data_IF_789077610936
#
_entry.id   IF_789077610936
#
_cell.length_a   1.000
_cell.length_b   1.000
_cell.length_c   1.000
_cell.angle_alpha   90.00
_cell.angle_beta   90.00
_cell.angle_gamma   90.00
#
_symmetry.space_group_name_H-M   'P 1'
#
loop_
_entity.id
_entity.type
_entity.pdbx_description
1 polymer ?
#
# COMPACT_ATOMS: atom_id res chain seq x y z
N UNK A 1 -12.06 24.64 -21.21
CA UNK A 1 -11.86 23.25 -20.80
C UNK A 1 -10.71 21.98 -21.47
N UNK A 2 -9.84 21.52 -20.94
CA UNK A 2 -8.23 20.73 -21.80
C UNK A 2 -9.25 19.86 -22.27
N UNK A 3 -10.46 19.12 -22.12
CA UNK A 3 -10.87 17.58 -22.18
C UNK A 3 -12.03 18.16 -23.64
N UNK A 4 -12.18 18.86 -24.01
CA UNK A 4 -13.46 19.44 -25.03
C UNK A 4 -14.23 18.17 -25.91
N UNK A 5 -13.48 17.04 -25.85
CA UNK A 5 -13.62 15.74 -26.73
C UNK A 5 -13.59 14.91 -25.79
N UNK A 6 -13.37 14.70 -24.41
CA UNK A 6 -13.46 14.04 -23.74
C UNK A 6 -13.95 14.02 -22.04
N UNK A 7 -14.21 13.50 -21.21
CA UNK A 7 -14.75 13.05 -19.75
C UNK A 7 -13.81 13.94 -19.05
N UNK A 8 -14.14 14.52 -18.35
CA UNK A 8 -13.53 15.33 -16.68
C UNK A 8 -12.47 14.10 -16.35
N UNK A 9 -11.77 14.36 -15.73
CA UNK A 9 -11.07 13.12 -14.65
C UNK A 9 -11.35 13.10 -13.38
N UNK A 10 -12.08 12.31 -12.82
CA UNK A 10 -12.33 11.87 -11.17
C UNK A 10 -10.80 12.36 -10.38
N UNK A 11 -10.88 13.00 -9.23
CA UNK A 11 -10.14 13.28 -8.37
C UNK A 11 -9.04 11.95 -8.17
N UNK A 12 -7.37 11.78 -8.29
CA UNK A 12 -7.28 10.30 -8.50
C UNK A 12 -7.43 9.54 -8.95
N UNK A 13 -8.19 9.36 -10.17
CA UNK A 13 -8.83 8.54 -11.11
C UNK A 13 -7.95 7.93 -11.69
N UNK A 14 -7.47 6.84 -11.84
CA UNK A 14 -5.94 6.36 -12.65
C UNK A 14 -6.51 6.14 -14.15
N UNK A 15 -5.73 6.54 -14.73
CA UNK A 15 -5.17 6.82 -15.99
C UNK A 15 -6.04 5.83 -17.02
N UNK A 16 -6.45 4.30 -16.65
CA UNK A 16 -6.60 3.44 -16.82
C UNK A 16 -8.20 2.87 -17.01
N UNK A 17 -8.72 3.76 -15.55
CA UNK A 17 -9.66 3.98 -15.70
C UNK A 17 -10.62 5.51 -16.34
N UNK A 18 -9.86 5.58 -16.23
CA UNK A 18 -10.46 7.38 -17.11
C UNK A 18 -10.69 7.34 -18.29
N UNK A 19 -9.82 6.02 -19.10
CA UNK A 19 -9.78 5.92 -20.61
C UNK A 19 -11.12 5.19 -20.66
N UNK A 20 -11.19 4.21 -19.53
CA UNK A 20 -11.87 3.02 -19.95
C UNK A 20 -13.65 3.45 -19.61
N UNK A 21 -13.85 4.75 -18.76
CA UNK A 21 -14.91 5.60 -18.80
C UNK A 21 -15.27 6.36 -20.14
N UNK A 22 -14.23 6.94 -19.73
CA UNK A 22 -14.37 8.07 -22.16
C UNK A 22 -14.58 6.40 -23.28
N UNK A 23 -14.04 5.41 -23.10
CA UNK A 23 -14.87 4.71 -23.83
C UNK A 23 -16.08 4.01 -23.67
N UNK A 24 -16.70 3.75 -22.51
CA UNK A 24 -17.91 3.88 -22.37
C UNK A 24 -18.76 4.59 -22.63
N UNK A 25 -18.43 5.92 -22.45
CA UNK A 25 -19.40 7.23 -22.26
C UNK A 25 -19.49 7.68 -23.69
N UNK A 26 -18.36 7.52 -24.24
CA UNK A 26 -18.40 8.14 -25.52
C UNK A 26 -19.00 7.86 -27.08
N UNK A 27 -19.02 7.90 -27.65
CA UNK A 27 -19.44 7.11 -29.08
C UNK A 27 -18.03 6.18 -29.61
N UNK A 28 -17.80 4.95 -30.56
CA UNK A 28 -16.62 4.87 -30.74
C UNK A 28 -15.88 5.62 -31.85
N UNK A 29 -16.99 6.54 -32.41
CA UNK A 29 -16.49 7.84 -33.55
C UNK A 29 -15.75 8.71 -32.89
N UNK A 30 -15.56 9.09 -31.58
CA UNK A 30 -15.43 10.35 -30.91
C UNK A 30 -13.97 9.81 -30.03
N UNK A 31 -14.34 8.45 -29.31
CA UNK A 31 -12.76 7.78 -28.93
C UNK A 31 -12.65 6.79 -28.75
N UNK A 32 -11.88 6.01 -29.41
CA UNK A 32 -11.16 4.29 -28.88
C UNK A 32 -10.02 4.28 -28.42
N UNK A 33 -10.46 3.42 -27.55
CA UNK A 33 -8.70 3.08 -26.75
C UNK A 33 -8.13 2.36 -27.42
N UNK A 34 -8.29 1.11 -28.37
CA UNK A 34 -7.42 0.38 -28.75
C UNK A 34 -6.14 0.22 -29.45
N UNK A 35 -5.44 1.66 -29.78
CA UNK A 35 -4.32 2.00 -29.95
C UNK A 35 -3.49 2.12 -28.62
N UNK A 36 -3.82 2.96 -27.20
CA UNK A 36 -3.53 2.54 -25.68
C UNK A 36 -3.66 1.04 -25.28
N UNK A 37 -4.51 0.61 -25.61
CA UNK A 37 -4.52 -0.89 -25.73
C UNK A 37 -3.91 -1.69 -25.77
N UNK A 38 -3.55 -1.81 -27.24
CA UNK A 38 -2.63 -2.72 -27.84
C UNK A 38 -0.93 -2.27 -27.54
N UNK A 39 -0.82 -1.29 -27.03
CA UNK A 39 0.40 -0.90 -26.51
C UNK A 39 0.48 -1.37 -24.91
N UNK A 40 -0.66 -1.60 -24.19
CA UNK A 40 -0.07 -1.79 -23.53
C UNK A 40 -0.64 -3.76 -22.77
N UNK A 41 -1.32 -4.34 -23.33
CA UNK A 41 -2.12 -5.60 -22.87
C UNK A 41 -1.00 -6.63 -24.04
N UNK A 42 -0.30 -6.57 -25.43
CA UNK A 42 0.78 -6.77 -25.91
C UNK A 42 1.92 -7.17 -25.19
N UNK A 43 1.98 -6.75 -24.36
CA UNK A 43 3.45 -6.40 -23.45
C UNK A 43 2.72 -6.81 -21.47
N UNK A 44 1.87 -7.33 -21.32
CA UNK A 44 1.85 -7.58 -19.94
C UNK A 44 2.19 -8.67 -20.01
N UNK A 45 2.45 -9.80 -20.91
CA UNK A 45 3.03 -11.19 -20.52
C UNK A 45 4.50 -11.46 -20.81
N UNK A 46 4.96 -10.00 -21.28
CA UNK A 46 6.10 -10.08 -21.50
C UNK A 46 7.30 -9.22 -20.44
N UNK A 47 6.66 -8.27 -20.50
CA UNK A 47 7.23 -7.15 -19.36
C UNK A 47 6.03 -6.83 -18.32
N UNK A 48 6.03 -6.66 -17.03
CA UNK A 48 5.43 -6.32 -15.97
C UNK A 48 5.57 -5.17 -15.40
N UNK A 49 6.48 -4.50 -16.27
CA UNK A 49 7.52 -3.35 -16.03
C UNK A 49 6.45 -2.08 -16.70
N UNK A 50 5.37 -2.17 -17.35
CA UNK A 50 4.52 -0.63 -18.41
C UNK A 50 3.24 -0.83 -17.86
N UNK A 51 3.37 -0.87 -16.56
CA UNK A 51 2.08 -0.54 -15.67
C UNK A 51 1.47 1.11 -16.26
N UNK A 52 0.70 0.73 -16.75
CA UNK A 52 -0.19 2.25 -17.48
C UNK A 52 -0.48 3.50 -16.98
N UNK A 53 -0.77 3.01 -15.55
CA UNK A 53 -1.35 3.41 -14.61
C UNK A 53 0.12 4.67 -13.93
N UNK A 54 1.27 4.05 -13.68
CA UNK A 54 2.34 4.42 -12.46
C UNK A 54 3.54 4.20 -13.61
N UNK A 55 3.47 4.34 -14.92
CA UNK A 55 4.13 4.91 -15.94
C UNK A 55 4.34 6.15 -16.73
N UNK A 56 5.03 7.17 -16.45
CA UNK A 56 5.33 8.10 -17.15
C UNK A 56 5.69 8.09 -18.60
N UNK A 57 6.74 7.45 -19.11
CA UNK A 57 6.95 7.20 -20.53
C UNK A 57 5.62 6.32 -21.06
N UNK A 58 4.54 6.33 -20.25
CA UNK A 58 3.20 5.44 -20.94
C UNK A 58 2.17 6.87 -21.35
N UNK A 59 2.29 7.86 -20.32
CA UNK A 59 1.57 9.16 -20.87
C UNK A 59 2.01 10.15 -21.56
N UNK A 60 3.38 10.06 -21.96
CA UNK A 60 4.03 10.94 -22.63
C UNK A 60 4.07 10.12 -23.98
N UNK A 61 3.40 9.08 -24.37
CA UNK A 61 3.90 8.07 -25.18
C UNK A 61 2.96 9.22 -26.58
N UNK A 62 3.56 8.75 -27.97
CA UNK A 62 3.00 8.71 -28.85
C UNK A 62 1.26 8.80 -29.12
N UNK A 63 1.34 6.99 -28.74
CA UNK A 63 -0.08 6.30 -28.62
C UNK A 63 -0.90 6.83 -28.09
N UNK A 64 -0.76 7.10 -26.77
CA UNK A 64 -1.40 8.40 -25.95
C UNK A 64 -1.65 10.06 -26.47
N UNK A 65 -0.64 10.40 -27.23
CA UNK A 65 -0.28 11.82 -27.14
C UNK A 65 -1.80 11.84 -28.96
N UNK A 66 -1.64 10.75 -29.47
CA UNK A 66 -2.66 10.99 -31.10
C UNK A 66 -3.56 10.29 -30.88
N UNK A 67 -4.01 10.01 -29.95
CA UNK A 67 -5.59 9.01 -29.21
C UNK A 67 -6.18 10.07 -28.58
N UNK A 68 -5.52 10.64 -27.66
CA UNK A 68 -6.27 11.93 -26.54
C UNK A 68 -6.37 13.20 -27.05
N UNK A 69 -5.26 13.97 -27.75
CA UNK A 69 -5.29 15.08 -28.36
C UNK A 69 -5.07 16.49 -27.19
N UNK A 70 -4.49 16.02 -25.76
CA UNK A 70 -4.64 16.48 -24.86
C UNK A 70 -3.23 17.12 -24.24
N UNK A 71 -2.55 18.04 -24.31
CA UNK A 71 -1.45 18.60 -24.01
C UNK A 71 -0.71 17.43 -22.46
N UNK A 72 0.69 17.07 -23.06
CA UNK A 72 1.14 15.85 -22.37
C UNK A 72 1.72 16.71 -21.04
N UNK A 73 1.79 17.79 -20.55
CA UNK A 73 1.58 18.33 -19.06
C UNK A 73 0.93 18.12 -18.36
N UNK A 74 -0.64 18.58 -19.30
CA UNK A 74 -1.88 18.72 -18.51
C UNK A 74 -2.15 17.00 -18.01
N UNK A 75 -1.72 15.70 -19.06
CA UNK A 75 -1.85 14.86 -18.40
C UNK A 75 -1.21 14.18 -17.55
N UNK A 76 0.12 14.28 -17.51
CA UNK A 76 1.24 14.84 -16.84
C UNK A 76 1.05 14.85 -15.35
N UNK A 77 0.28 16.21 -14.71
CA UNK A 77 0.08 16.83 -13.63
C UNK A 77 -1.59 16.02 -13.39
N UNK A 78 -2.38 15.78 -14.25
CA UNK A 78 -3.76 14.70 -13.60
C UNK A 78 -3.13 12.96 -13.13
N UNK A 79 -2.37 12.07 -13.99
CA UNK A 79 -2.05 11.12 -14.04
C UNK A 79 -0.41 10.81 -13.10
N UNK A 80 0.12 11.33 -12.99
CA UNK A 80 1.46 11.31 -12.75
C UNK A 80 1.19 10.61 -11.30
N UNK A 81 2.16 9.58 -11.27
CA UNK A 81 2.18 8.76 -9.85
C UNK A 81 3.10 9.61 -8.19
N UNK A 82 2.01 9.51 -7.28
CA UNK A 82 2.88 10.41 -6.26
C UNK A 82 4.00 10.16 -5.70
N UNK A 83 4.06 8.28 -6.01
CA UNK A 83 4.99 7.57 -5.13
C UNK A 83 5.57 6.18 -6.18
N UNK A 84 5.98 5.78 -6.53
CA UNK A 84 6.99 4.47 -7.05
C UNK A 84 6.81 3.56 -6.22
N UNK A 85 6.44 3.42 -4.65
CA UNK A 85 6.00 2.64 -4.07
C UNK A 85 4.81 2.01 -3.90
N UNK A 86 4.64 1.06 -4.94
CA UNK A 86 3.54 0.84 -5.94
C UNK A 86 3.13 -0.73 -5.69
N UNK A 87 1.84 -1.38 -5.80
CA UNK A 87 1.89 -2.85 -5.80
C UNK A 87 1.41 -3.09 -7.15
N UNK A 88 2.77 -4.14 -7.44
CA UNK A 88 2.46 -4.59 -9.24
C UNK A 88 0.75 -4.73 -9.65
N UNK A 89 1.06 -4.41 -11.34
CA UNK A 89 -0.86 -4.75 -11.55
C UNK A 89 -0.99 -5.99 -11.49
N UNK A 90 0.14 -7.19 -11.29
CA UNK A 90 -0.25 -8.71 -11.23
C UNK A 90 -0.75 -8.88 -9.99
N UNK A 91 -0.61 -7.97 -8.86
CA UNK A 91 -1.22 -8.26 -7.72
C UNK A 91 -2.37 -7.76 -6.92
N UNK A 92 -2.12 -6.50 -7.77
CA UNK A 92 -3.28 -5.55 -7.30
C UNK A 92 -4.77 -5.95 -7.29
N UNK A 93 -6.09 -5.97 -6.42
CA UNK A 93 -6.51 -6.74 -6.21
C UNK A 93 -7.95 -5.79 -5.20
N UNK A 94 -7.26 -4.90 -4.86
CA UNK A 94 -8.22 -4.22 -3.50
C UNK A 94 -8.43 -3.13 -3.87
N UNK A 95 -9.79 -2.11 -3.60
CA UNK A 95 -10.52 -1.12 -3.52
C UNK A 95 -11.40 -1.21 -2.46
N UNK A 96 -11.88 0.19 -2.26
CA UNK A 96 -12.94 0.38 -1.54
C UNK A 96 -14.39 0.28 -2.15
N UNK A 97 -15.18 -0.66 -1.57
CA UNK A 97 -16.63 -0.85 -2.57
C UNK A 97 -17.52 -0.30 -2.11
N UNK A 98 -17.60 1.06 -0.85
CA UNK A 98 -18.18 2.13 -0.94
C UNK A 98 -18.09 2.98 -1.89
N UNK A 99 -16.91 3.47 -2.51
CA UNK A 99 -16.24 4.68 -3.65
C UNK A 99 -16.76 3.91 -5.04
N UNK A 100 -16.84 2.73 -5.03
CA UNK A 100 -17.14 2.01 -6.67
C UNK A 100 -18.69 2.22 -6.63
N UNK A 101 -19.36 2.27 -5.54
CA UNK A 101 -20.93 2.04 -5.28
C UNK A 101 -21.69 3.71 -5.75
N UNK A 102 -20.78 4.23 -4.84
CA UNK A 102 -20.69 5.75 -5.19
C UNK A 102 -20.49 6.20 -6.51
N UNK A 103 -19.28 5.89 -7.31
CA UNK A 103 -19.10 5.79 -8.65
C UNK A 103 -20.19 5.48 -9.61
N UNK A 104 -20.69 4.29 -9.22
CA UNK A 104 -21.72 3.20 -10.14
C UNK A 104 -22.76 4.21 -10.38
N UNK A 105 -23.60 4.82 -9.18
CA UNK A 105 -24.86 5.62 -8.77
C UNK A 105 -24.50 7.01 -9.00
N UNK A 106 -23.38 7.54 -9.28
CA UNK A 106 -23.18 9.10 -9.94
C UNK A 106 -22.78 9.24 -11.33
N UNK A 107 -21.74 7.98 -11.43
CA UNK A 107 -21.36 8.26 -13.02
C UNK A 107 -21.86 6.69 -14.04
N UNK A 108 -22.54 6.26 -13.23
CA UNK A 108 -22.99 5.12 -14.37
C UNK A 108 -21.87 3.81 -14.73
N UNK A 109 -20.73 4.24 -13.95
CA UNK A 109 -19.67 2.94 -14.12
C UNK A 109 -18.80 3.18 -12.99
N UNK A 110 -18.02 2.30 -12.59
CA UNK A 110 -16.74 2.40 -11.37
C UNK A 110 -15.48 3.03 -11.94
N UNK A 111 -15.46 3.72 -11.00
CA UNK A 111 -14.07 4.34 -10.86
C UNK A 111 -12.87 3.78 -9.99
N UNK A 112 -11.66 3.89 -10.48
CA UNK A 112 -10.73 3.25 -9.98
C UNK A 112 -9.82 4.33 -9.52
N UNK A 113 -9.33 4.09 -8.17
CA UNK A 113 -8.47 5.46 -7.70
C UNK A 113 -6.90 4.96 -7.63
N UNK A 114 -5.87 5.92 -8.42
CA UNK A 114 -4.42 5.28 -8.05
C UNK A 114 -3.84 5.16 -6.60
N UNK A 115 -4.17 5.81 -5.55
CA UNK A 115 -3.72 5.48 -4.41
C UNK A 115 -4.35 4.32 -3.80
N UNK A 116 -5.20 3.68 -4.52
CA UNK A 116 -5.69 2.10 -4.22
C UNK A 116 -4.34 1.01 -4.45
N UNK A 117 -3.33 1.84 -5.18
CA UNK A 117 -2.16 1.02 -5.90
C UNK A 117 -1.55 1.18 -4.87
N UNK A 118 -1.17 2.23 -4.11
CA UNK A 118 0.14 2.70 -3.21
C UNK A 118 -0.11 1.47 -2.10
N UNK A 119 1.75 1.03 -1.77
CA UNK A 119 1.93 0.21 -0.78
C UNK A 119 1.53 0.88 0.67
N UNK A 120 1.86 1.97 0.99
CA UNK A 120 1.37 2.44 2.24
C UNK A 120 -0.24 3.29 2.56
N UNK A 121 -1.49 3.00 1.17
CA UNK A 121 -2.48 3.15 1.45
C UNK A 121 -3.09 2.30 1.42
N UNK A 122 -3.65 1.56 2.54
CA UNK A 122 -4.53 0.67 2.54
C UNK A 122 -5.46 1.28 2.95
N UNK A 123 -6.21 2.58 3.45
CA UNK A 123 -7.17 2.39 4.08
C UNK A 123 -7.70 3.52 3.02
N UNK A 124 -9.32 3.49 2.43
CA UNK A 124 -9.70 4.71 1.77
C UNK A 124 -10.01 5.63 2.56
N UNK A 125 -9.26 6.71 2.43
CA UNK A 125 -9.29 8.27 3.30
C UNK A 125 -10.65 8.71 3.26
N UNK A 126 -11.95 8.26 2.52
CA UNK A 126 -13.10 8.85 2.33
C UNK A 126 -13.70 7.93 3.42
N UNK A 127 -14.50 6.95 3.03
CA UNK A 127 -14.56 6.39 3.87
C UNK A 127 -14.39 5.54 5.03
N UNK A 128 -13.43 5.41 5.48
CA UNK A 128 -11.94 5.09 6.58
C UNK A 128 -12.62 4.18 6.99
N UNK A 129 -12.14 2.90 5.74
CA UNK A 129 -12.33 1.61 5.86
C UNK A 129 -10.68 0.90 5.26
N UNK A 130 -10.80 -0.13 5.59
CA UNK A 130 -9.83 -0.86 4.84
C UNK A 130 -10.25 -1.48 3.31
N UNK A 131 -8.88 -1.47 2.28
CA UNK A 131 -9.09 -1.79 1.32
C UNK A 131 -9.55 -3.04 0.98
N UNK A 132 -10.65 -3.83 0.81
CA UNK A 132 -11.08 -4.82 0.56
C UNK A 132 -10.69 -5.52 -1.05
N UNK A 133 -10.79 -7.04 -0.78
CA UNK A 133 -10.35 -7.78 -2.06
C UNK A 133 -11.45 -7.84 -2.85
N UNK A 134 -11.07 -7.45 -4.46
CA UNK A 134 -12.17 -7.43 -5.74
C UNK A 134 -12.99 -8.83 -5.60
N UNK A 135 -13.73 -8.58 -6.36
CA UNK A 135 -15.23 -10.65 -5.81
C UNK A 135 -14.36 -10.98 -7.34
N UNK A 136 -13.66 -10.54 -8.22
CA UNK A 136 -13.38 -11.19 -9.42
C UNK A 136 -12.12 -11.82 -10.09
N UNK A 137 -11.03 -12.22 -9.02
CA UNK A 137 -10.12 -12.67 -9.03
C UNK A 137 -10.22 -13.77 -7.82
N UNK A 138 -11.16 -14.09 -7.14
CA UNK A 138 -11.38 -14.66 -5.94
C UNK A 138 -12.45 -16.76 -7.08
N UNK A 139 -11.35 -17.25 -7.54
CA UNK A 139 -11.70 -18.36 -7.96
C UNK A 139 -12.50 -19.50 -7.14
N UNK A 140 -12.95 -19.17 -5.63
CA UNK A 140 -13.97 -19.64 -4.69
C UNK A 140 -14.43 -18.59 -3.49
N UNK A 141 -15.21 -17.92 -3.88
CA UNK A 141 -16.00 -17.50 -2.82
C UNK A 141 -17.21 -16.13 -3.09
N UNK A 142 -18.28 -16.34 -2.36
CA UNK A 142 -19.21 -15.12 -2.77
C UNK A 142 -18.91 -14.39 -1.43
N UNK A 143 -17.99 -14.51 -0.95
CA UNK A 143 -17.69 -13.61 -0.04
C UNK A 143 -17.23 -11.93 -0.13
N UNK A 144 -17.56 -11.43 -0.68
CA UNK A 144 -17.35 -10.46 -1.70
C UNK A 144 -17.55 -9.59 -1.15
N UNK A 145 -18.11 -8.87 0.34
CA UNK A 145 -18.17 -7.31 0.87
C UNK A 145 -17.91 -7.96 2.03
N UNK A 146 -16.61 -6.71 2.92
CA UNK A 146 -16.64 -7.22 3.97
C UNK A 146 -17.50 -7.54 5.19
N UNK A 147 -17.33 -8.49 5.46
CA UNK A 147 -18.15 -9.10 6.70
C UNK A 147 -18.02 -8.21 8.21
N UNK A 148 -18.81 -8.42 9.04
CA UNK A 148 -18.46 -7.15 9.93
C UNK A 148 -17.14 -7.59 11.00
N UNK A 149 -16.63 -8.45 10.51
CA UNK A 149 -15.46 -9.01 10.80
C UNK A 149 -14.41 -9.00 10.37
N UNK A 150 -13.15 -9.24 10.52
CA UNK A 150 -12.16 -9.38 9.92
C UNK A 150 -11.44 -10.88 10.74
N UNK A 151 -11.51 -12.09 10.36
CA UNK A 151 -11.29 -13.19 10.42
C UNK A 151 -10.15 -13.78 10.20
N UNK A 152 -8.92 -13.31 11.00
CA UNK A 152 -7.39 -13.86 11.07
C UNK A 152 -7.76 -15.73 10.84
N UNK A 153 -6.93 -16.43 10.73
CA UNK A 153 -6.27 -17.63 11.11
C UNK A 153 -6.37 -18.12 12.62
N UNK A 154 -5.94 -16.72 12.98
CA UNK A 154 -5.79 -17.14 14.42
C UNK A 154 -6.80 -15.76 15.65
N UNK A 155 -6.94 -14.98 15.22
CA UNK A 155 -8.28 -14.36 15.88
C UNK A 155 -9.51 -13.50 14.84
N UNK A 156 -10.63 -13.38 15.06
CA UNK A 156 -11.50 -12.30 14.63
C UNK A 156 -11.35 -10.95 15.92
N UNK A 157 -10.97 -10.62 15.20
CA UNK A 157 -11.20 -8.83 15.52
C UNK A 157 -12.86 -8.39 15.48
N UNK A 158 -12.51 -7.87 16.17
CA UNK A 158 -14.66 -7.06 16.48
C UNK A 158 -14.39 -5.98 15.43
N UNK A 159 -15.25 -5.76 15.21
CA UNK A 159 -15.66 -4.24 14.36
C UNK A 159 -15.37 -2.85 15.23
N UNK A 160 -15.21 -2.83 16.66
CA UNK A 160 -14.88 -1.68 17.27
C UNK A 160 -13.27 -1.90 17.22
N UNK A 161 -12.39 -2.94 17.79
CA UNK A 161 -11.14 -2.93 17.81
C UNK A 161 -10.58 -2.52 16.13
N UNK A 162 -11.03 -3.36 15.17
CA UNK A 162 -10.84 -3.26 13.96
C UNK A 162 -11.20 -1.27 13.58
N UNK A 163 -11.78 -0.98 13.90
CA UNK A 163 -11.71 0.76 13.79
C UNK A 163 -11.41 1.62 13.83
N UNK A 164 -10.76 1.04 15.71
CA UNK A 164 -9.51 1.91 16.60
C UNK A 164 -8.33 1.50 15.42
N UNK A 165 -7.67 0.18 14.98
CA UNK A 165 -6.38 -0.09 14.00
C UNK A 165 -6.70 1.05 12.88
N UNK A 166 -7.85 0.83 12.32
CA UNK A 166 -8.12 1.60 11.00
C UNK A 166 -7.78 2.90 11.37
N UNK A 167 -8.39 3.74 12.11
CA UNK A 167 -8.21 5.05 12.89
C UNK A 167 -6.22 5.32 12.85
N UNK A 168 -5.79 4.46 13.22
CA UNK A 168 -4.25 4.36 13.95
C UNK A 168 -3.56 4.46 12.54
N UNK A 169 -4.02 3.44 11.69
CA UNK A 169 -3.31 3.23 10.74
C UNK A 169 -3.60 4.33 9.47
N UNK A 170 -4.26 5.23 9.69
CA UNK A 170 -5.23 6.67 8.96
C UNK A 170 -4.54 7.33 9.16
N UNK A 171 -4.04 7.51 10.46
CA UNK A 171 -2.93 8.67 10.69
C UNK A 171 -2.06 8.47 10.18
N UNK A 172 -1.04 7.82 10.26
CA UNK A 172 0.45 7.54 9.58
C UNK A 172 0.04 7.44 7.87
N UNK A 173 -1.37 7.03 7.45
CA UNK A 173 -1.25 7.30 5.59
C UNK A 173 -1.21 8.80 5.70
N UNK A 174 -2.10 8.85 6.36
CA UNK A 174 -1.89 10.64 6.28
C UNK A 174 -1.06 11.87 5.96
N UNK A 175 -0.15 11.47 7.06
CA UNK A 175 1.24 11.89 7.34
C UNK A 175 2.35 11.25 5.95
N UNK A 176 2.18 10.13 5.84
CA UNK A 176 3.12 9.77 4.58
C UNK A 176 2.35 10.55 3.07
N UNK A 177 0.82 10.46 2.89
CA UNK A 177 0.12 11.10 1.96
C UNK A 177 1.20 12.75 1.79
N UNK A 178 1.05 13.42 2.27
CA UNK A 178 1.52 15.20 3.14
C UNK A 178 2.84 14.72 2.38
N UNK A 179 3.99 13.76 2.91
CA UNK A 179 4.87 14.05 2.50
C UNK A 179 5.22 13.88 0.89
N UNK A 180 4.56 12.34 0.52
CA UNK A 180 4.55 12.74 -1.06
C UNK A 180 4.11 13.39 -1.99
N UNK A 181 3.06 14.61 -1.17
CA UNK A 181 3.13 16.16 -1.67
C UNK A 181 4.16 17.13 -1.70
N UNK A 182 4.68 16.71 -0.66
CA UNK A 182 6.06 17.63 -0.59
C UNK A 182 7.07 17.63 -1.56
N UNK A 183 7.37 18.80 -2.19
CA UNK A 183 8.23 18.76 -2.75
C UNK A 183 10.45 19.01 -2.15
N UNK A 184 10.12 19.21 -0.37
CA UNK A 184 11.42 19.22 -0.28
C UNK A 184 12.36 17.65 0.45
N UNK A 185 13.34 17.99 0.31
CA UNK A 185 14.11 16.84 0.03
C UNK A 185 14.30 16.07 1.46
N UNK A 186 14.33 16.96 2.49
CA UNK A 186 13.72 16.46 3.75
C UNK A 186 12.78 15.57 3.68
N UNK A 187 11.71 15.57 3.19
CA UNK A 187 10.34 15.31 2.85
C UNK A 187 10.90 13.95 2.11
N UNK A 188 11.91 13.50 1.26
CA UNK A 188 12.52 11.88 0.44
C UNK A 188 12.81 11.41 1.64
N UNK A 189 13.66 12.21 2.63
CA UNK A 189 14.47 11.18 3.66
C UNK A 189 13.60 10.75 4.31
N UNK A 190 12.45 11.41 5.05
CA UNK A 190 11.88 11.03 5.64
C UNK A 190 11.02 9.48 4.85
N UNK A 191 10.61 9.94 4.00
CA UNK A 191 9.40 8.96 2.51
C UNK A 191 10.49 7.93 3.31
N UNK A 192 11.99 7.99 2.58
CA UNK A 192 12.82 6.24 2.58
C UNK A 192 12.89 5.75 4.03
N UNK A 193 12.83 6.32 5.33
CA UNK A 193 12.81 6.08 6.56
C UNK A 193 11.55 5.25 6.43
N UNK A 194 10.58 5.98 6.46
CA UNK A 194 9.16 4.82 6.74
C UNK A 194 9.15 3.98 5.37
N UNK A 195 9.37 3.76 4.18
CA UNK A 195 9.82 2.84 3.45
C UNK A 195 10.36 1.62 3.68
N UNK A 196 11.60 2.27 4.39
CA UNK A 196 12.32 1.22 4.98
C UNK A 196 11.44 0.17 6.09
N UNK A 197 11.26 0.77 7.33
CA UNK A 197 10.57 0.46 8.43
C UNK A 197 9.35 -0.46 8.19
N UNK A 198 8.30 0.03 7.11
CA UNK A 198 7.23 -0.68 6.60
C UNK A 198 7.67 -2.10 5.73
N UNK A 199 8.82 -1.79 4.99
CA UNK A 199 9.25 -3.14 4.23
C UNK A 199 9.97 -4.04 5.20
N UNK A 200 10.05 -3.47 6.55
CA UNK A 200 11.00 -4.32 7.63
C UNK A 200 9.84 -5.20 8.14
N UNK A 201 8.74 -4.41 8.89
CA UNK A 201 8.08 -5.00 9.15
C UNK A 201 6.71 -6.25 8.14
N UNK A 202 6.99 -6.16 6.90
CA UNK A 202 6.38 -6.58 5.52
C UNK A 202 6.97 -7.75 5.22
N UNK A 203 8.55 -8.14 5.31
CA UNK A 203 9.28 -8.38 4.90
C UNK A 203 8.37 -9.93 4.34
N UNK A 204 9.29 -10.63 3.08
CA UNK A 204 8.44 -12.25 2.53
C UNK A 204 9.46 -13.12 3.57
N UNK A 205 9.40 -14.44 2.76
CA UNK A 205 9.89 -15.73 3.13
C UNK A 205 9.56 -16.61 4.33
N UNK A 206 10.20 -17.31 4.72
CA UNK A 206 9.70 -18.57 5.60
C UNK A 206 9.64 -18.32 7.39
N UNK A 207 10.38 -16.86 7.55
CA UNK A 207 9.52 -16.27 9.00
C UNK A 207 8.51 -14.56 8.89
N UNK A 208 8.77 -14.33 7.78
CA UNK A 208 7.67 -13.35 7.39
C UNK A 208 8.00 -11.70 8.39
N UNK A 209 7.64 -10.68 7.82
CA UNK A 209 7.27 -9.47 8.55
C UNK A 209 6.65 -9.89 9.68
N UNK A 210 6.92 -8.66 11.10
CA UNK A 210 6.12 -9.02 11.70
C UNK A 210 4.54 -8.43 11.48
N UNK A 211 4.71 -7.93 10.78
CA UNK A 211 3.14 -7.49 10.23
C UNK A 211 1.92 -8.11 9.34
N UNK A 212 2.84 -9.34 9.28
CA UNK A 212 2.08 -10.37 8.80
C UNK A 212 2.07 -11.49 9.58
N UNK A 213 1.83 -11.18 10.85
CA UNK A 213 2.02 -12.32 12.06
C UNK A 213 1.47 -12.05 13.12
N UNK A 214 1.17 -10.56 13.33
CA UNK A 214 0.80 -9.72 14.21
C UNK A 214 -0.56 -9.81 14.58
N UNK A 215 -1.17 -10.23 13.89
CA UNK A 215 -2.97 -10.92 14.44
C UNK A 215 -3.04 -12.12 13.48
N UNK A 216 -2.12 -12.51 12.57
CA UNK A 216 -2.40 -13.92 12.04
C UNK A 216 -1.58 -15.19 12.51
N UNK A 217 -2.02 -16.24 12.24
CA UNK A 217 -0.89 -17.30 12.25
C UNK A 217 0.50 -16.93 11.43
N UNK A 218 1.94 -17.22 11.21
CA UNK A 218 2.29 -17.50 10.63
C UNK A 218 1.90 -18.53 9.67
N UNK A 219 2.09 -17.92 8.74
CA UNK A 219 1.99 -19.06 7.43
C UNK A 219 3.58 -19.25 6.49
N UNK A 220 3.47 -20.52 6.40
CA UNK A 220 5.44 -21.04 6.33
C UNK A 220 5.33 -20.72 4.80
N UNK A 221 5.79 -19.93 4.05
CA UNK A 221 6.01 -20.13 2.95
C UNK A 221 6.64 -21.07 2.33
N UNK A 222 6.75 -21.38 1.06
CA UNK A 222 7.28 -22.83 0.83
C UNK A 222 8.50 -21.81 -0.03
N UNK A 223 9.71 -22.77 -0.10
CA UNK A 223 10.93 -22.51 -0.13
C UNK A 223 11.49 -21.67 -1.27
N UNK A 224 10.51 -21.29 -2.03
CA UNK A 224 11.13 -20.58 -3.65
C UNK A 224 11.77 -19.70 -2.99
N UNK A 225 11.78 -18.44 -1.87
CA UNK A 225 12.35 -17.63 -1.34
C UNK A 225 13.48 -17.88 -0.48
N UNK A 226 13.90 -19.44 -0.50
CA UNK A 226 14.81 -19.68 0.61
C UNK A 226 16.42 -19.08 0.60
N UNK A 227 16.78 -18.76 -1.10
CA UNK A 227 18.02 -18.32 -1.46
C UNK A 227 17.82 -16.89 -1.26
N UNK A 228 16.79 -16.08 -1.55
CA UNK A 228 16.68 -14.65 -1.40
C UNK A 228 17.22 -13.70 -0.45
N UNK A 229 18.34 -12.81 -0.49
CA UNK A 229 18.59 -12.27 0.46
C UNK A 229 17.37 -10.71 1.60
N UNK A 230 18.04 -10.30 2.42
CA UNK A 230 16.94 -9.71 3.05
C UNK A 230 16.41 -8.46 2.07
N UNK A 231 16.81 -7.71 1.38
CA UNK A 231 16.89 -6.72 0.65
C UNK A 231 15.74 -6.99 -0.20
N UNK A 232 15.91 -8.11 -0.85
CA UNK A 232 14.71 -8.53 -1.70
C UNK A 232 13.48 -9.09 -1.19
N UNK A 233 13.59 -9.94 0.37
CA UNK A 233 12.65 -10.73 1.09
C UNK A 233 11.47 -9.08 1.36
N UNK A 234 12.10 -8.21 1.89
CA UNK A 234 11.93 -6.94 2.36
C UNK A 234 10.81 -6.04 1.24
N UNK A 235 11.09 -6.12 0.15
CA UNK A 235 10.66 -5.85 -1.41
C UNK A 235 9.26 -6.33 -1.92
N UNK A 236 9.29 -7.77 -1.90
CA UNK A 236 8.50 -8.87 -1.83
C UNK A 236 7.35 -8.82 -1.04
N UNK A 237 8.01 -8.55 0.14
CA UNK A 237 6.94 -8.47 1.50
C UNK A 237 5.92 -7.30 1.04
N UNK A 238 6.52 -6.22 0.87
CA UNK A 238 5.80 -4.74 0.82
C UNK A 238 5.00 -5.04 -0.42
N UNK A 239 5.05 -5.59 -1.55
CA UNK A 239 4.04 -6.01 -3.01
C UNK A 239 3.34 -6.94 -2.65
N UNK A 240 3.51 -8.55 -1.89
CA UNK A 240 2.57 -9.20 -2.03
C UNK A 240 1.24 -9.28 -0.76
N UNK A 241 1.93 -8.41 0.20
CA UNK A 241 1.06 -8.20 1.18
C UNK A 241 0.03 -7.77 1.29
N UNK A 242 -1.07 -8.29 2.09
CA UNK A 242 -2.68 -8.08 1.81
C UNK A 242 -2.73 -6.66 2.53
N UNK A 243 -4.23 -5.66 2.01
CA UNK A 243 -4.19 -4.55 2.69
C UNK A 243 -4.08 -4.41 4.20
N UNK A 244 -4.54 -5.99 5.14
CA UNK A 244 -4.64 -5.37 6.63
C UNK A 244 -3.36 -5.86 6.84
N UNK A 245 -2.38 -6.39 6.49
CA UNK A 245 -1.35 -6.94 6.58
C UNK A 245 -0.24 -5.21 6.36
N UNK A 246 -1.10 -4.92 5.36
CA UNK A 246 -0.15 -3.47 5.12
C UNK A 246 -0.45 -2.41 6.70
N UNK A 247 -2.07 -1.87 6.69
CA UNK A 247 -2.76 -2.11 7.68
C UNK A 247 -1.69 -2.09 9.38
N UNK A 248 -1.19 -3.27 9.50
CA UNK A 248 -0.46 -3.45 10.74
C UNK A 248 0.77 -2.72 10.54
N UNK A 249 1.82 -2.44 9.41
CA UNK A 249 2.82 -2.33 9.24
C UNK A 249 2.75 -0.57 9.42
N UNK A 250 1.54 0.12 8.97
CA UNK A 250 1.36 1.23 9.80
C UNK A 250 1.83 1.75 10.52
N UNK A 251 0.80 1.01 11.63
CA UNK A 251 0.68 0.95 12.66
C UNK A 251 1.73 0.50 13.85
N UNK A 252 2.42 -0.81 13.10
CA UNK A 252 3.95 -1.00 14.00
C UNK A 252 5.12 0.73 13.58
N UNK A 253 5.33 0.90 12.39
CA UNK A 253 5.60 2.19 12.16
C UNK A 253 5.23 3.27 13.05
N UNK A 254 4.20 3.57 13.01
CA UNK A 254 3.65 4.92 13.68
C UNK A 254 4.19 4.77 15.36
N UNK A 255 3.80 3.74 15.69
CA UNK A 255 4.10 3.27 16.97
C UNK A 255 5.65 3.27 17.44
N UNK A 256 6.79 2.62 16.44
CA UNK A 256 7.70 2.59 16.75
C UNK A 256 8.40 3.95 16.68
N UNK A 257 8.29 4.75 15.59
CA UNK A 257 8.44 5.76 15.29
C UNK A 257 8.23 7.05 16.83
N UNK A 258 7.49 6.90 17.15
CA UNK A 258 6.88 7.83 18.59
C UNK A 258 5.52 8.79 17.69
N UNK A 259 4.68 8.05 16.71
CA UNK A 259 4.13 9.21 16.21
C UNK A 259 2.60 8.97 16.89
N UNK A 260 2.30 8.07 17.80
CA UNK A 260 1.04 8.22 18.34
C UNK A 260 0.93 8.84 19.76
N UNK A 261 -0.39 9.36 20.12
CA UNK A 261 -0.26 9.99 21.43
C UNK A 261 -0.31 8.55 22.35
N UNK A 262 0.21 9.09 23.74
CA UNK A 262 -0.24 8.30 24.81
C UNK A 262 -1.85 7.31 24.66
N UNK A 263 -2.81 7.85 24.65
CA UNK A 263 -4.09 7.43 24.54
C UNK A 263 -3.92 6.33 23.37
N UNK A 264 -3.74 7.05 21.91
CA UNK A 264 -3.66 5.82 20.89
C UNK A 264 -2.83 4.77 20.81
N UNK A 265 -1.52 4.67 21.79
CA UNK A 265 -0.57 3.70 22.01
C UNK A 265 -0.61 2.79 22.90
N UNK A 266 -1.70 2.94 23.96
CA UNK A 266 -2.36 2.15 24.96
C UNK A 266 -3.33 1.76 24.37
N UNK A 267 -4.61 2.48 23.46
CA UNK A 267 -5.41 2.09 22.59
C UNK A 267 -4.66 0.63 21.64
N UNK A 268 -3.67 0.57 21.04
CA UNK A 268 -3.27 -0.29 20.58
C UNK A 268 -2.73 -1.28 21.20
N UNK A 269 -1.88 -1.11 22.38
CA UNK A 269 -1.28 -1.88 23.13
C UNK A 269 -2.46 -2.93 23.86
N UNK A 270 -3.52 -2.42 23.95
CA UNK A 270 -4.77 -3.21 24.79
C UNK A 270 -5.31 -3.91 23.43
N UNK A 271 -5.48 -3.47 22.55
CA UNK A 271 -6.12 -4.81 21.16
C UNK A 271 -4.64 -5.34 20.77
N UNK A 272 -3.64 -5.42 21.14
CA UNK A 272 -2.88 -5.93 20.52
C UNK A 272 -2.10 -7.16 21.47
N UNK A 273 -2.89 -6.81 22.94
CA UNK A 273 -2.50 -7.48 24.14
C UNK A 273 -3.54 -9.08 23.97
N UNK A 274 -5.02 -8.45 23.83
CA UNK A 274 -5.90 -9.13 23.67
C UNK A 274 -6.16 -9.98 22.54
N UNK A 275 -5.36 -9.73 21.16
CA UNK A 275 -5.72 -10.35 20.12
C UNK A 275 -4.25 -11.03 19.14
N UNK A 276 -3.41 -10.52 20.18
CA UNK A 276 -1.87 -10.82 19.30
C UNK A 276 -1.41 -12.36 19.91
N UNK A 277 -0.70 -12.64 18.89
CA UNK A 277 0.75 -13.42 18.73
C UNK A 277 1.91 -13.27 20.42
N UNK A 278 2.04 -11.97 20.40
CA UNK A 278 3.31 -11.17 21.15
C UNK A 278 2.45 -11.02 22.52
N UNK A 279 2.80 -11.52 23.51
CA UNK A 279 2.76 -11.46 24.86
C UNK A 279 3.07 -10.00 25.22
N UNK A 280 4.00 -9.07 24.58
CA UNK A 280 4.05 -7.98 25.01
C UNK A 280 4.25 -6.70 23.60
N UNK A 281 3.47 -5.70 23.26
CA UNK A 281 3.94 -5.10 22.12
C UNK A 281 4.33 -3.62 22.57
N UNK A 282 5.66 -3.83 23.31
CA UNK A 282 6.36 -2.56 23.06
C UNK A 282 7.24 -2.39 22.01
N UNK A 283 8.04 -0.92 21.78
CA UNK A 283 8.51 -0.67 21.28
C UNK A 283 10.22 -1.55 21.26
N UNK A 284 10.78 -2.02 22.45
CA UNK A 284 11.87 -2.91 22.26
C UNK A 284 11.36 -4.53 21.82
N UNK A 285 10.17 -4.92 21.92
CA UNK A 285 9.92 -5.93 21.76
C UNK A 285 9.87 -6.19 20.65
N UNK A 286 8.96 -5.36 19.52
CA UNK A 286 8.42 -5.04 18.42
C UNK A 286 10.04 -5.02 17.24
N UNK A 287 11.22 -4.46 18.34
CA UNK A 287 12.59 -4.33 18.10
C UNK A 287 13.12 -6.15 17.62
N UNK A 288 13.18 -6.71 18.83
CA UNK A 288 13.49 -8.04 19.31
C UNK A 288 12.30 -9.11 18.10
N UNK A 289 11.58 -8.87 17.88
CA UNK A 289 10.63 -9.81 16.99
C UNK A 289 10.67 -9.28 15.60
N UNK A 290 11.37 -8.45 15.07
CA UNK A 290 12.00 -7.89 14.16
C UNK A 290 12.63 -8.48 12.93
N UNK A 291 14.02 -9.04 14.23
CA UNK A 291 15.19 -9.22 13.51
C UNK A 291 14.73 -10.95 13.28
N UNK A 292 14.65 -11.03 12.39
CA UNK A 292 13.99 -12.44 11.37
C UNK A 292 14.84 -12.98 10.92
N UNK A 293 16.21 -11.91 10.31
CA UNK A 293 17.18 -12.21 9.55
C UNK A 293 18.35 -12.91 9.56
N UNK A 294 19.30 -14.16 8.72
CA UNK A 294 20.06 -14.66 9.42
C UNK A 294 21.29 -13.98 9.93
N UNK A 295 22.03 -13.83 11.01
CA UNK A 295 23.73 -13.89 11.48
C UNK A 295 24.19 -12.04 10.60
N UNK A 296 24.17 -12.71 9.25
CA UNK A 296 25.12 -12.03 8.12
C UNK A 296 24.79 -10.85 7.40
N UNK A 297 23.28 -11.23 7.65
CA UNK A 297 22.47 -9.74 6.73
C UNK A 297 22.05 -8.58 7.89
N UNK A 298 21.90 -9.41 9.24
CA UNK A 298 21.25 -8.74 10.72
C UNK A 298 22.14 -7.33 10.67
N UNK A 299 23.54 -7.42 10.48
CA UNK A 299 24.03 -6.26 10.74
C UNK A 299 24.20 -5.42 9.78
N UNK A 300 23.62 -5.43 8.41
CA UNK A 300 23.63 -4.37 8.06
C UNK A 300 22.22 -3.55 7.78
N UNK A 301 21.40 -4.78 8.26
CA UNK A 301 19.59 -3.96 8.58
C UNK A 301 20.01 -2.97 9.74
N UNK A 302 20.55 -3.36 10.51
CA UNK A 302 20.69 -2.94 12.39
C UNK A 302 21.08 -1.58 11.86
N UNK A 303 22.30 -1.35 11.10
CA UNK A 303 23.32 -0.11 10.90
C UNK A 303 22.10 0.47 9.78
N UNK A 304 21.38 0.21 9.08
CA UNK A 304 20.55 0.79 8.54
C UNK A 304 19.69 1.44 9.14
N UNK A 305 18.95 0.80 10.23
CA UNK A 305 18.33 1.05 11.43
C UNK A 305 19.14 2.24 11.95
N UNK A 306 20.17 2.14 12.34
CA UNK A 306 20.53 3.41 13.65
C UNK A 306 20.78 4.73 12.74
N UNK A 307 20.87 4.28 11.09
CA UNK A 307 21.03 5.89 10.25
C UNK A 307 19.54 6.43 10.49
N UNK A 308 18.41 5.96 11.04
CA UNK A 308 17.39 6.48 11.00
C UNK A 308 17.01 6.98 12.38
N UNK A 309 17.61 6.98 12.96
CA UNK A 309 17.56 7.87 14.12
C UNK A 309 18.21 9.53 14.28
N UNK A 310 18.82 10.03 13.42
CA UNK A 310 18.56 11.36 12.87
C UNK A 310 17.18 12.20 12.54
N UNK A 311 16.42 10.57 12.08
CA UNK A 311 15.31 10.91 11.16
C UNK A 311 13.64 10.51 12.15
N UNK A 312 14.05 9.89 12.88
CA UNK A 312 13.36 9.61 13.74
C UNK A 312 13.63 9.42 15.56
N UNK A 313 14.13 10.87 16.08
CA UNK A 313 14.36 10.90 17.20
C UNK A 313 13.35 10.86 18.09
N UNK A 314 12.92 9.65 18.76
CA UNK A 314 12.12 9.65 19.42
C UNK A 314 12.33 8.29 20.65
N UNK A 315 12.20 8.54 21.65
CA UNK A 315 12.34 7.21 22.51
C UNK A 315 11.95 5.75 22.22
N UNK A 316 10.75 5.87 21.70
CA UNK A 316 10.34 4.72 21.04
C UNK A 316 11.36 4.14 20.66
N UNK A 317 11.31 4.75 19.21
CA UNK A 317 12.82 4.32 18.19
C UNK A 317 13.89 3.49 18.80
N UNK A 318 14.50 4.54 19.66
CA UNK A 318 15.35 3.88 20.42
C UNK A 318 15.61 2.78 21.13
N UNK A 319 14.38 2.44 21.46
CA UNK A 319 14.22 1.05 22.47
C UNK A 319 13.84 -0.03 21.47
N UNK A 320 13.34 0.59 20.29
CA UNK A 320 13.52 -0.52 19.09
C UNK A 320 14.21 -0.72 18.82
N UNK A 321 15.49 0.12 18.46
CA UNK A 321 16.74 -0.24 18.12
C UNK A 321 17.49 -0.98 19.01
N UNK A 322 17.36 -0.63 20.38
CA UNK A 322 17.76 -1.28 21.87
C UNK A 322 17.52 -3.35 21.27
N UNK A 323 15.74 -3.31 21.19
CA UNK A 323 15.63 -4.26 21.19
C UNK A 323 16.04 -5.35 19.89
N UNK A 324 16.30 -4.66 18.43
CA UNK A 324 16.87 -5.27 17.35
C UNK A 324 18.16 -5.63 17.53
N UNK A 325 18.89 -4.89 18.41
CA UNK A 325 19.93 -5.13 19.06
C UNK A 325 20.81 -5.84 19.84
N UNK A 326 19.68 -6.86 20.45
CA UNK A 326 20.22 -7.29 21.78
C UNK A 326 20.03 -8.66 21.52
N UNK A 327 21.24 -9.82 21.48
CA UNK A 327 21.12 -11.41 21.37
C UNK A 327 20.10 -12.13 22.84
#
# INVERSE_FOLDING_TARGET
MPFYSLLNPVNDESFTSWIRRCELKLSPRLFSSTKINSMFYSNIDCFPILDPDFSVDTLVSTSVNDTIKVDQQILLNLFRPRTTWVIPFSDWQNACTACLMESLKEKGCYVFLKRWRYTAHPICSVHQCLLSPLPYKQRNSIRAFPDKYIATHKCTLDSLSLKKLVLLALKIQRHIYRLENSTDNSALEIMAAYRFVMELFLCAGEYRGLACFLYSKPTPQRGALKHSGARSLMLIGAYTASSFERMCALILTGYVIGAFSQLDARAFESISNEHSSLYSCTAYDIGRFSKIFPSDESPAIRRRLAKLCSVFPSRSYLDFLKGFGND
#
